data_IF_527519084072
#
_entry.id   IF_527519084072
#
_cell.length_a   1.000
_cell.length_b   1.000
_cell.length_c   1.000
_cell.angle_alpha   90.00
_cell.angle_beta   90.00
_cell.angle_gamma   90.00
#
_symmetry.space_group_name_H-M   'P 1'
#
loop_
_entity.id
_entity.type
_entity.pdbx_description
1 polymer ?
#
# COMPACT_ATOMS: atom_id res chain seq x y z
N UNK A 1 2.20 -15.59 14.63
CA UNK A 1 1.43 -15.96 13.60
C UNK A 1 1.33 -14.13 13.11
N UNK A 2 2.00 -13.65 11.70
CA UNK A 2 1.44 -12.65 11.38
C UNK A 2 1.37 -12.32 9.79
N UNK A 3 0.46 -11.20 9.62
CA UNK A 3 -0.26 -10.99 7.98
C UNK A 3 0.32 -9.90 8.02
N UNK A 4 0.19 -9.85 6.72
CA UNK A 4 0.82 -8.45 5.71
C UNK A 4 -0.37 -9.27 4.41
N UNK A 5 -1.17 -8.02 4.33
CA UNK A 5 -1.90 -8.20 3.07
C UNK A 5 -1.14 -7.57 1.55
N UNK A 6 -0.75 -8.03 0.96
CA UNK A 6 0.03 -7.67 -0.28
C UNK A 6 -0.47 -7.93 -1.31
N UNK A 7 -0.61 -6.87 -2.30
CA UNK A 7 -1.51 -6.39 -3.49
C UNK A 7 -3.10 -6.24 -3.52
N UNK A 8 -3.20 -5.21 -4.43
CA UNK A 8 -4.38 -4.88 -4.71
C UNK A 8 -4.67 -3.00 -4.09
N UNK A 9 -5.86 -2.45 -4.78
CA UNK A 9 -6.07 -1.44 -4.24
C UNK A 9 -6.63 -1.86 -2.77
N UNK A 10 -6.72 -0.45 -1.96
CA UNK A 10 -6.74 -0.58 -0.68
C UNK A 10 -7.92 -0.90 -0.44
N UNK A 11 -9.14 -0.96 -0.89
CA UNK A 11 -10.03 -2.01 -0.62
C UNK A 11 -9.97 -3.18 -0.42
N UNK A 12 -9.49 -3.72 -1.18
CA UNK A 12 -8.56 -5.50 -1.11
C UNK A 12 -8.01 -5.62 0.04
N UNK A 13 -7.52 -4.74 0.30
CA UNK A 13 -6.52 -4.74 1.37
C UNK A 13 -6.91 -5.11 2.94
N UNK A 14 -7.86 -4.11 3.10
CA UNK A 14 -8.81 -3.96 4.46
C UNK A 14 -9.76 -5.02 4.08
N UNK A 15 -10.40 -5.70 2.90
CA UNK A 15 -10.99 -7.09 3.02
C UNK A 15 -10.05 -8.14 3.18
N UNK A 16 -9.22 -8.31 2.92
CA UNK A 16 -8.17 -8.85 3.08
C UNK A 16 -7.58 -9.13 4.81
N UNK A 17 -7.53 -8.49 5.36
CA UNK A 17 -7.85 -8.17 7.01
C UNK A 17 -8.53 -8.61 7.04
N UNK A 18 -9.53 -8.27 6.89
CA UNK A 18 -10.71 -8.70 7.82
C UNK A 18 -11.21 -10.06 8.09
N UNK A 19 -10.93 -10.84 6.44
CA UNK A 19 -10.60 -11.84 6.22
C UNK A 19 -9.79 -12.87 7.69
N UNK A 20 -8.67 -12.09 7.30
CA UNK A 20 -7.62 -12.42 8.22
C UNK A 20 -7.90 -12.95 9.78
N UNK A 21 -8.94 -11.65 10.36
CA UNK A 21 -9.08 -11.56 12.12
C UNK A 21 -10.55 -12.45 11.69
N UNK A 22 -10.98 -13.23 11.08
CA UNK A 22 -12.08 -13.94 11.06
C UNK A 22 -11.48 -15.29 11.06
N UNK A 23 -9.92 -15.49 10.51
CA UNK A 23 -9.49 -16.73 10.15
C UNK A 23 -8.41 -17.09 11.57
N UNK A 24 -8.40 -16.21 12.60
CA UNK A 24 -8.46 -16.38 14.04
C UNK A 24 -6.70 -15.07 14.30
N UNK A 25 -6.32 -14.39 13.37
CA UNK A 25 -5.25 -13.57 13.53
C UNK A 25 -5.53 -12.93 14.24
N UNK A 26 -4.32 -12.58 15.37
CA UNK A 26 -4.88 -11.36 16.13
C UNK A 26 -4.51 -10.27 15.63
N UNK A 27 -5.35 -8.96 16.18
CA UNK A 27 -5.67 -7.93 15.03
C UNK A 27 -4.14 -6.96 15.28
N UNK A 28 -3.25 -7.56 16.02
CA UNK A 28 -2.23 -6.54 16.48
C UNK A 28 -1.12 -7.49 15.87
N UNK A 29 -1.16 -8.35 15.34
CA UNK A 29 -0.53 -9.63 14.09
C UNK A 29 -0.65 -8.80 12.72
N UNK A 30 -1.74 -7.89 12.74
CA UNK A 30 -1.84 -7.79 10.74
C UNK A 30 -1.35 -6.56 10.93
N UNK A 31 -0.55 -5.94 10.15
CA UNK A 31 -0.17 -4.90 9.54
C UNK A 31 -0.59 -4.79 8.09
N UNK A 32 -1.10 -3.72 7.71
CA UNK A 32 -1.58 -2.94 6.83
C UNK A 32 -0.57 -1.98 5.82
N UNK A 33 0.40 -2.39 4.56
CA UNK A 33 0.95 -1.79 4.42
C UNK A 33 0.79 -0.97 3.47
N UNK A 34 1.07 0.07 2.68
CA UNK A 34 0.66 0.82 1.61
C UNK A 34 2.46 0.57 0.68
N UNK A 35 2.47 0.76 -0.69
CA UNK A 35 3.77 0.96 -1.52
C UNK A 35 4.80 2.11 -0.76
N UNK A 36 6.06 1.47 -0.62
CA UNK A 36 7.06 2.44 -0.37
C UNK A 36 6.89 2.40 0.93
N UNK A 37 6.30 1.10 1.84
CA UNK A 37 6.83 1.06 3.47
C UNK A 37 7.29 0.25 3.69
N UNK A 38 8.27 0.14 4.62
CA UNK A 38 9.14 -0.51 5.50
C UNK A 38 8.77 -1.55 6.31
N UNK A 39 9.26 -2.97 6.45
CA UNK A 39 8.20 -3.67 7.47
C UNK A 39 9.65 -3.84 8.21
N UNK A 40 10.03 -4.01 9.24
CA UNK A 40 10.81 -4.44 10.45
C UNK A 40 10.05 -5.80 10.81
N UNK A 41 10.40 -6.68 10.69
CA UNK A 41 10.08 -8.55 11.57
C UNK A 41 11.15 -8.63 12.12
N UNK A 42 10.94 -8.87 13.63
CA UNK A 42 11.58 -9.98 14.74
C UNK A 42 11.12 -11.01 15.45
N UNK A 43 11.71 -11.91 16.06
CA UNK A 43 11.32 -12.72 16.51
C UNK A 43 9.75 -12.60 17.32
N UNK A 44 10.18 -11.37 18.04
CA UNK A 44 8.49 -10.78 18.99
C UNK A 44 8.04 -9.92 18.59
N UNK A 45 7.93 -8.75 17.04
CA UNK A 45 7.23 -7.74 17.22
C UNK A 45 7.17 -8.06 15.39
N UNK A 46 6.31 -7.31 14.44
CA UNK A 46 6.40 -6.53 13.26
C UNK A 46 6.53 -5.08 12.95
N UNK A 47 6.78 -4.29 12.84
CA UNK A 47 6.46 -2.59 13.02
C UNK A 47 7.13 -2.05 11.78
N UNK A 48 6.70 -0.74 11.29
CA UNK A 48 7.13 0.08 10.61
C UNK A 48 8.40 0.14 10.80
N UNK A 49 9.17 0.05 9.54
CA UNK A 49 10.81 0.25 9.79
C UNK A 49 11.21 2.30 8.96
N UNK A 50 10.03 2.86 8.47
CA UNK A 50 10.34 3.58 7.85
C UNK A 50 9.75 3.40 6.49
N UNK A 51 9.70 4.64 5.64
CA UNK A 51 9.26 4.72 4.18
C UNK A 51 10.25 5.09 3.16
N UNK A 52 10.49 4.09 2.02
CA UNK A 52 11.31 4.15 0.96
C UNK A 52 10.71 5.26 -0.19
N UNK A 53 10.60 6.03 -1.33
CA UNK A 53 10.41 6.86 -2.54
C UNK A 53 9.66 5.46 -3.16
N UNK A 54 8.77 5.09 -3.63
CA UNK A 54 8.17 4.16 -4.36
C UNK A 54 7.11 5.01 -5.29
N UNK A 55 7.65 5.81 -6.11
CA UNK A 55 7.26 6.42 -7.31
C UNK A 55 7.30 5.61 -8.48
N UNK A 56 5.55 6.32 -9.10
CA UNK A 56 5.45 5.08 -10.56
C UNK A 56 5.96 6.25 -10.99
N UNK A 57 6.96 5.41 -12.21
CA UNK A 57 7.62 6.03 -13.36
C UNK A 57 6.33 5.52 -14.39
N UNK A 58 5.88 6.61 -15.11
CA UNK A 58 5.37 6.81 -16.20
C UNK A 58 6.00 6.27 -17.77
N UNK A 59 6.06 5.56 -18.46
CA UNK A 59 6.65 4.97 -19.25
C UNK A 59 6.72 6.22 -20.33
N UNK A 60 7.59 6.44 -21.40
CA UNK A 60 7.92 7.83 -21.93
C UNK A 60 6.91 8.09 -23.30
N UNK A 61 6.29 6.81 -23.62
CA UNK A 61 5.39 6.53 -24.62
C UNK A 61 3.90 7.05 -23.92
N UNK A 62 3.49 6.85 -22.75
CA UNK A 62 2.19 7.58 -22.41
C UNK A 62 1.80 8.89 -21.90
N UNK A 63 2.77 9.68 -22.19
CA UNK A 63 2.75 11.03 -21.67
C UNK A 63 2.48 11.71 -22.86
N UNK A 64 2.02 10.97 -23.90
CA UNK A 64 1.52 12.17 -25.05
C UNK A 64 0.35 12.60 -25.22
N UNK A 65 -0.50 11.99 -24.08
CA UNK A 65 -1.80 12.00 -24.12
C UNK A 65 -2.72 13.25 -23.20
N UNK A 66 -1.81 13.91 -22.30
CA UNK A 66 -2.83 14.87 -21.37
C UNK A 66 -2.44 16.14 -21.94
N UNK A 67 -3.37 16.24 -23.09
CA UNK A 67 -3.83 17.93 -23.52
C UNK A 67 -4.15 18.50 -21.91
N UNK A 68 -3.43 19.43 -21.18
CA UNK A 68 -3.48 20.15 -20.53
C UNK A 68 -4.57 21.07 -20.88
N UNK A 69 -5.71 21.33 -20.43
CA UNK A 69 -7.15 21.61 -20.27
C UNK A 69 -6.59 23.41 -19.09
N UNK A 70 -6.39 24.41 -20.05
CA UNK A 70 -6.08 25.62 -19.64
C UNK A 70 -7.34 25.91 -19.11
N UNK A 71 -7.81 25.85 -18.17
CA UNK A 71 -8.72 27.14 -17.44
C UNK A 71 -7.93 28.12 -17.34
N UNK A 72 -8.55 28.93 -18.22
CA UNK A 72 -8.68 30.40 -18.10
C UNK A 72 -9.47 31.16 -17.49
N UNK A 73 -9.44 31.62 -16.31
CA UNK A 73 -10.23 32.37 -15.33
C UNK A 73 -9.67 33.95 -15.63
N UNK A 74 -9.90 34.34 -16.52
CA UNK A 74 -10.41 35.86 -16.43
C UNK A 74 -12.01 35.99 -16.18
#
# INVERSE_FOLDING_TARGET
EWFIPIHGEYRHMVANTELAKIMGVAPRNILLCEDGDVVELNEKNLDFGGRIPAEFIVPPKAQHGRSKKKTNKK
#
